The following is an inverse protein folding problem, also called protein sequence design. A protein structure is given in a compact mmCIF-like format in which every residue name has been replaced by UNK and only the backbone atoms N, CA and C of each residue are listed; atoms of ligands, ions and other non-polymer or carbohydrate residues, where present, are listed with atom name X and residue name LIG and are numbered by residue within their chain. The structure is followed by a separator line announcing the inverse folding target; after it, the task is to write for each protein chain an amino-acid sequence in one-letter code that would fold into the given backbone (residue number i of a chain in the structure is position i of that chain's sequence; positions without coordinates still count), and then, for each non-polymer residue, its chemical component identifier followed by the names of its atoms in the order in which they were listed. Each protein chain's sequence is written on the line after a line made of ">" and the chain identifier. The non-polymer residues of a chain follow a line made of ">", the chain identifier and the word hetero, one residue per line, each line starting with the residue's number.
data_IF_188369578415
#
_entry.id   IF_188369578415
#
_cell.length_a   1.000
_cell.length_b   1.000
_cell.length_c   1.000
_cell.angle_alpha   90.00
_cell.angle_beta   90.00
_cell.angle_gamma   90.00
#
_symmetry.space_group_name_H-M   'P 1'
#
loop_
_entity.id
_entity.type
_entity.pdbx_description
1 polymer ?
#
# COMPACT_ATOMS: atom_id res chain seq x y z
N UNK A 1 -1.53 -7.73 13.98
CA UNK A 1 -2.47 -7.19 13.37
C UNK A 1 -3.60 -9.05 12.67
N UNK A 2 -2.84 -10.04 13.74
CA UNK A 2 -3.14 -11.21 13.52
C UNK A 2 -5.13 -11.64 13.88
N UNK A 3 -5.40 -10.44 14.93
CA UNK A 3 -6.46 -10.62 15.02
C UNK A 3 -7.96 -10.16 13.72
N UNK A 4 -7.30 -9.90 12.94
CA UNK A 4 -8.18 -9.56 11.23
C UNK A 4 -8.52 -10.76 10.67
N UNK A 5 -9.75 -11.17 10.44
CA UNK A 5 -10.07 -12.49 9.31
C UNK A 5 -9.61 -12.03 8.09
N UNK A 6 -8.78 -12.97 7.40
CA UNK A 6 -8.46 -12.33 6.26
C UNK A 6 -8.17 -13.93 5.12
N UNK A 7 -8.42 -13.95 3.66
CA UNK A 7 -8.90 -14.72 3.25
C UNK A 7 -7.71 -14.81 1.53
N UNK A 8 -7.35 -13.68 1.95
CA UNK A 8 -6.39 -13.24 1.14
C UNK A 8 -5.56 -13.67 1.06
N UNK A 9 -4.47 -14.37 -0.40
CA UNK A 9 -3.03 -15.23 -0.34
C UNK A 9 -2.14 -14.58 0.30
N UNK A 10 -2.19 -12.85 0.13
CA UNK A 10 -0.57 -12.36 1.13
C UNK A 10 -1.25 -11.96 2.57
N UNK A 11 -2.15 -13.06 2.99
CA UNK A 11 -2.40 -13.35 4.59
C UNK A 11 -1.78 -12.17 5.67
N UNK A 12 -1.64 -12.46 6.68
CA UNK A 12 -0.95 -11.46 7.72
C UNK A 12 -0.13 -10.67 7.29
N UNK A 13 0.96 -11.01 6.48
CA UNK A 13 2.06 -9.89 5.96
C UNK A 13 1.93 -8.95 5.24
N UNK A 14 1.02 -8.85 4.42
CA UNK A 14 0.31 -7.97 3.80
C UNK A 14 0.20 -7.06 4.72
N UNK A 15 -0.93 -7.40 6.09
CA UNK A 15 -1.37 -6.88 6.90
C UNK A 15 -0.13 -5.89 8.08
N UNK A 16 0.65 -6.43 7.67
CA UNK A 16 1.81 -6.12 8.74
C UNK A 16 2.37 -5.02 8.73
N UNK A 17 2.22 -4.29 7.11
CA UNK A 17 2.44 -2.73 6.56
C UNK A 17 1.61 -2.00 7.50
N UNK A 18 0.23 -2.00 8.11
CA UNK A 18 -0.14 -1.22 8.61
C UNK A 18 -0.14 -1.16 10.14
N UNK A 19 0.94 -1.68 10.41
CA UNK A 19 1.52 -1.32 12.11
C UNK A 19 2.70 -0.67 11.77
N UNK A 20 3.44 -0.28 10.90
CA UNK A 20 4.59 0.72 10.50
C UNK A 20 4.44 2.41 11.63
N UNK A 21 3.15 2.63 11.36
CA UNK A 21 3.15 3.62 12.01
C UNK A 21 3.37 3.71 13.37
N UNK A 22 2.92 2.45 13.99
CA UNK A 22 3.21 2.19 15.51
C UNK A 22 4.55 1.66 16.14
N UNK A 23 5.41 0.86 15.20
CA UNK A 23 6.51 0.51 15.37
C UNK A 23 7.57 1.35 14.69
N UNK A 24 7.88 2.07 13.79
CA UNK A 24 8.71 3.18 13.22
C UNK A 24 8.84 4.46 14.62
N UNK A 25 10.39 5.12 14.84
CA UNK A 25 10.77 5.73 15.74
C UNK A 25 9.78 7.05 15.51
N UNK A 26 8.87 7.63 16.39
CA UNK A 26 8.46 9.23 16.44
C UNK A 26 8.56 10.43 16.08
N UNK A 27 10.38 10.33 16.09
CA UNK A 27 10.65 11.40 15.21
C UNK A 27 10.27 11.31 13.90
N UNK A 28 9.75 10.00 12.67
CA UNK A 28 10.16 10.31 11.46
C UNK A 28 8.75 10.67 10.89
N UNK A 29 9.14 11.09 10.46
CA UNK A 29 8.06 12.57 9.39
C UNK A 29 7.59 11.45 8.39
N UNK A 30 7.90 10.99 7.62
CA UNK A 30 7.93 10.18 6.39
C UNK A 30 8.34 9.29 6.10
N UNK A 31 8.01 8.26 5.34
CA UNK A 31 8.97 6.91 4.84
C UNK A 31 8.02 6.31 3.91
N UNK A 32 8.87 5.77 2.98
CA UNK A 32 8.72 4.95 1.72
C UNK A 32 8.58 3.64 2.17
N UNK A 33 7.55 3.10 2.05
CA UNK A 33 7.73 1.14 1.97
C UNK A 33 7.71 0.70 0.39
N UNK A 34 8.46 -0.04 0.66
CA UNK A 34 9.11 -1.11 -0.99
C UNK A 34 9.35 -2.61 -0.63
N UNK A 35 8.25 -3.10 -1.71
CA UNK A 35 8.66 -4.51 -1.44
C UNK A 35 10.08 -5.02 -1.99
N UNK A 36 10.65 -5.93 -1.61
CA UNK A 36 12.04 -6.31 -2.13
C UNK A 36 12.50 -6.62 -3.48
N UNK A 37 11.30 -7.06 -4.70
CA UNK A 37 10.88 -7.38 -5.76
C UNK A 37 10.92 -6.27 -6.67
N UNK A 38 11.27 -5.15 -5.86
CA UNK A 38 11.64 -3.63 -6.77
C UNK A 38 12.71 -3.84 -7.65
N UNK A 39 12.13 -2.94 -8.79
CA UNK A 39 13.92 -2.39 -9.60
C UNK A 39 13.37 -0.49 -9.76
N UNK A 40 14.29 0.02 -9.35
CA UNK A 40 14.39 0.87 -9.57
C UNK A 40 14.95 1.59 -11.35
N UNK A 41 14.21 1.92 -12.08
CA UNK A 41 14.79 2.75 -13.52
C UNK A 41 15.35 4.18 -12.92
N UNK A 42 14.92 4.88 -12.22
CA UNK A 42 15.73 6.51 -11.87
C UNK A 42 15.73 6.59 -10.51
N UNK A 43 15.97 7.87 -10.31
CA UNK A 43 16.65 8.56 -9.08
C UNK A 43 15.11 7.52 -8.01
N UNK A 44 15.33 7.40 -6.71
CA UNK A 44 14.40 7.36 -5.68
C UNK A 44 14.00 8.48 -5.10
N UNK A 45 14.89 9.35 -5.01
CA UNK A 45 14.64 10.77 -4.93
C UNK A 45 13.43 11.59 -5.60
N UNK A 46 13.43 11.35 -6.92
CA UNK A 46 12.05 11.72 -7.16
C UNK A 46 10.63 11.27 -7.15
N UNK A 47 10.78 9.76 -6.60
CA UNK A 47 9.60 9.14 -5.70
C UNK A 47 9.07 10.42 -4.59
N UNK A 48 10.58 10.39 -3.76
CA UNK A 48 9.99 11.51 -2.42
C UNK A 48 9.64 12.99 -2.41
N UNK A 49 9.99 13.59 -3.83
CA UNK A 49 9.30 14.79 -4.21
C UNK A 49 7.34 14.26 -3.86
N UNK A 50 6.91 13.31 -4.11
CA UNK A 50 5.26 13.17 -4.27
C UNK A 50 4.74 12.93 -3.35
N UNK A 51 5.43 12.98 -2.18
CA UNK A 51 4.94 13.70 -0.92
C UNK A 51 4.37 15.09 -0.67
N UNK A 52 4.72 16.13 -1.27
CA UNK A 52 4.32 17.06 -1.79
C UNK A 52 2.94 17.57 -2.02
N UNK A 53 2.43 16.13 -3.02
CA UNK A 53 1.26 16.16 -3.67
C UNK A 53 -0.03 15.41 -2.93
N UNK A 54 0.57 14.96 -1.43
CA UNK A 54 -0.24 14.79 -0.58
C UNK A 54 -1.43 16.06 -0.18
N UNK A 55 -2.74 15.96 0.04
CA UNK A 55 -3.35 16.58 0.71
C UNK A 55 -3.53 16.67 2.04
N UNK A 56 -4.12 17.59 3.11
CA UNK A 56 -3.32 17.66 4.36
C UNK A 56 -4.47 16.68 4.81
N UNK A 57 -5.44 16.11 4.45
CA UNK A 57 -5.90 14.67 4.30
C UNK A 57 -5.95 13.46 4.00
N UNK A 58 -4.51 13.31 3.83
CA UNK A 58 -4.15 12.37 2.94
C UNK A 58 -2.68 11.73 3.48
N UNK A 59 -2.95 10.53 4.29
CA UNK A 59 -1.55 10.14 4.91
C UNK A 59 -1.00 9.07 4.27
N UNK A 60 -1.93 8.52 3.14
CA UNK A 60 -1.08 7.31 2.18
C UNK A 60 -0.94 7.86 0.88
N UNK A 61 0.04 7.13 0.17
CA UNK A 61 0.06 7.11 -1.00
C UNK A 61 0.23 6.01 -2.09
N UNK A 62 -0.84 5.64 -2.49
CA UNK A 62 -0.52 4.05 -3.14
C UNK A 62 -1.01 4.64 -4.86
N UNK A 63 -0.60 3.12 -5.62
CA UNK A 63 -0.58 3.41 -6.92
C UNK A 63 -1.86 1.97 -7.12
N UNK A 64 -2.85 2.38 -8.20
CA UNK A 64 -4.05 1.50 -8.60
C UNK A 64 -3.28 0.12 -9.04
N UNK A 65 -3.79 -0.69 -8.86
CA UNK A 65 -3.50 -1.97 -8.99
C UNK A 65 -3.62 -2.30 -10.93
N UNK A 66 -2.51 -3.12 -11.49
CA UNK A 66 -2.94 -2.98 -13.14
C UNK A 66 -3.45 -4.66 -13.41
N UNK A 67 -3.63 -5.08 -12.26
CA UNK A 67 -4.88 -6.36 -12.29
C UNK A 67 -6.35 -6.36 -12.29
N UNK A 68 -7.03 -6.60 -13.34
CA UNK A 68 -8.24 -7.14 -12.89
C UNK A 68 -9.27 -7.72 -11.40
N UNK A 69 -8.11 -8.59 -10.83
CA UNK A 69 -8.27 -8.78 -9.46
C UNK A 69 -9.94 -8.49 -8.75
N UNK A 70 -9.81 -7.12 -8.63
CA UNK A 70 -10.69 -6.52 -7.54
C UNK A 70 -11.86 -7.06 -8.35
N UNK A 71 -11.86 -6.73 -9.71
CA UNK A 71 -13.23 -6.79 -10.57
C UNK A 71 -14.15 -7.74 -10.04
N UNK A 72 -13.50 -8.91 -9.62
CA UNK A 72 -14.53 -9.81 -9.47
C UNK A 72 -14.87 -10.68 -11.00
N UNK A 73 -14.55 -10.62 -12.30
CA UNK A 73 -14.57 -10.74 -13.39
C UNK A 73 -13.89 -11.84 -13.91
N UNK A 74 -12.76 -12.40 -13.21
CA UNK A 74 -11.49 -13.26 -13.70
C UNK A 74 -11.69 -14.82 -13.80
N UNK A 75 -13.25 -15.17 -13.63
CA UNK A 75 -13.42 -16.31 -13.55
C UNK A 75 -15.11 -16.92 -13.16
N UNK A 76 -15.80 -17.45 -13.28
CA UNK A 76 -17.53 -17.79 -12.90
C UNK A 76 -17.81 -17.46 -11.31
N UNK A 77 -16.82 -18.17 -10.88
CA UNK A 77 -16.53 -17.85 -9.12
C UNK A 77 -16.11 -16.92 -8.35
N UNK A 78 -15.22 -16.03 -9.33
CA UNK A 78 -14.00 -15.34 -8.69
C UNK A 78 -15.17 -14.48 -7.73
N UNK A 79 -15.33 -14.29 -6.43
CA UNK A 79 -15.30 -13.18 -5.55
C UNK A 79 -14.62 -12.65 -4.71
N UNK A 80 -13.47 -11.74 -4.85
CA UNK A 80 -12.58 -11.23 -4.37
C UNK A 80 -13.17 -10.13 -3.18
N UNK A 81 -12.40 -9.89 -2.38
CA UNK A 81 -12.80 -8.55 -1.12
C UNK A 81 -12.89 -7.40 -1.90
N UNK A 82 -14.43 -6.69 -1.17
CA UNK A 82 -14.60 -5.63 -1.81
C UNK A 82 -13.48 -4.04 -2.02
N UNK A 83 -13.23 -4.47 -3.08
CA UNK A 83 -11.62 -2.77 -3.44
C UNK A 83 -12.66 -1.68 -4.30
N UNK A 84 -12.35 -0.56 -3.87
CA UNK A 84 -12.24 0.63 -5.19
C UNK A 84 -11.69 0.26 -6.77
N UNK A 85 -12.38 0.76 -7.47
CA UNK A 85 -11.71 0.16 -8.74
C UNK A 85 -11.23 -1.14 -8.70
N UNK A 86 -9.91 -1.19 -9.05
CA UNK A 86 -8.53 -2.10 -9.29
C UNK A 86 -8.30 -2.74 -8.14
N UNK A 87 -8.50 -1.81 -7.14
CA UNK A 87 -7.85 -1.71 -5.66
C UNK A 87 -6.32 -1.61 -5.87
N UNK A 88 -5.73 -1.28 -4.57
CA UNK A 88 -4.18 -0.46 -4.46
C UNK A 88 -3.29 -1.30 -4.28
N UNK A 89 -1.86 -1.22 -4.97
CA UNK A 89 -1.03 -2.32 -4.93
C UNK A 89 0.01 -1.94 -3.81
N UNK A 90 0.54 -2.60 -3.07
CA UNK A 90 0.92 -1.96 -1.72
C UNK A 90 2.75 -2.05 -2.06
N UNK A 91 3.25 -2.69 -2.39
CA UNK A 91 4.80 -2.94 -3.14
C UNK A 91 5.50 -1.41 -3.49
N UNK A 92 4.81 -0.34 -3.75
CA UNK A 92 5.13 1.27 -3.36
C UNK A 92 4.29 1.83 -2.72
N UNK A 93 4.32 2.22 -1.21
CA UNK A 93 3.50 2.74 -0.26
C UNK A 93 4.52 4.22 -0.15
N UNK A 94 3.78 5.49 -0.26
CA UNK A 94 4.56 6.74 0.46
C UNK A 94 3.26 6.35 2.02
N UNK A 95 3.88 6.83 2.99
CA UNK A 95 3.46 6.78 4.81
C UNK A 95 3.56 8.39 5.33
N UNK A 96 3.18 9.32 5.28
CA UNK A 96 3.24 10.47 5.92
C UNK A 96 2.63 9.83 7.52
N UNK A 97 3.50 10.23 8.35
CA UNK A 97 3.33 9.60 9.54
C UNK A 97 3.05 10.62 11.21
N UNK A 98 3.75 11.95 10.49
CA UNK A 98 2.81 13.02 11.44
C UNK A 98 0.97 13.52 11.35
N UNK A 99 0.50 12.57 10.48
CA UNK A 99 -0.82 13.14 10.56
C UNK A 99 -1.94 12.07 11.35
#
# INVERSE_FOLDING_TARGET
>A
VSWIPNKHYSGVYGLMKLTLPKVLPPALQRVIVLDTDVTFATDIAELWKLFSKLQEKQSIGLVENQSDWYLGKLWKKHRPWPALGRGYNTGVILLELKR
#
